data_IF_256748444040
#
_entry.id   IF_256748444040
#
_cell.length_a   1.000
_cell.length_b   1.000
_cell.length_c   1.000
_cell.angle_alpha   90.00
_cell.angle_beta   90.00
_cell.angle_gamma   90.00
#
_symmetry.space_group_name_H-M   'P 1'
#
loop_
_entity.id
_entity.type
_entity.pdbx_description
1 polymer ?
#
# COMPACT_ATOMS: atom_id res chain seq x y z
N UNK A 1 11.48 21.59 -40.26
CA UNK A 1 11.50 21.00 -39.01
C UNK A 1 12.14 21.20 -37.81
N UNK A 2 11.91 21.94 -36.88
CA UNK A 2 12.59 22.68 -36.21
C UNK A 2 14.19 22.27 -35.25
N UNK A 3 14.96 22.40 -35.38
CA UNK A 3 16.28 21.80 -34.76
C UNK A 3 15.83 21.20 -32.84
N UNK A 4 14.96 22.70 -32.52
CA UNK A 4 14.94 22.90 -30.84
C UNK A 4 13.39 21.94 -30.19
N UNK A 5 13.14 21.25 -31.46
CA UNK A 5 12.45 19.98 -31.03
C UNK A 5 13.23 18.93 -30.77
N UNK A 6 13.74 18.37 -31.80
CA UNK A 6 14.80 17.73 -32.11
C UNK A 6 16.27 17.50 -30.94
N UNK A 7 15.89 18.54 -30.21
CA UNK A 7 17.24 18.39 -29.43
C UNK A 7 16.46 18.29 -27.72
N UNK A 8 15.16 18.98 -27.90
CA UNK A 8 14.51 18.70 -26.53
C UNK A 8 14.08 17.03 -26.42
N UNK A 9 13.42 16.18 -27.34
CA UNK A 9 13.55 14.88 -27.48
C UNK A 9 14.83 14.21 -27.31
N UNK A 10 16.10 14.34 -27.68
CA UNK A 10 17.04 13.99 -27.21
C UNK A 10 17.74 14.25 -25.85
N UNK A 11 17.33 15.65 -25.12
CA UNK A 11 17.71 15.45 -23.76
C UNK A 11 16.94 14.88 -23.13
N UNK A 12 15.44 14.49 -23.52
CA UNK A 12 14.71 14.09 -22.56
C UNK A 12 14.65 12.27 -22.39
N UNK A 13 15.71 12.34 -23.46
CA UNK A 13 15.93 10.63 -23.98
C UNK A 13 17.18 10.13 -23.31
N UNK A 14 17.92 11.75 -23.21
CA UNK A 14 19.37 11.14 -22.40
C UNK A 14 18.94 10.96 -20.38
N UNK A 15 18.09 12.38 -20.64
CA UNK A 15 17.82 11.96 -18.93
C UNK A 15 17.14 10.72 -18.33
N UNK A 16 16.31 10.71 -19.37
CA UNK A 16 15.34 9.45 -18.80
C UNK A 16 16.73 8.06 -18.58
N UNK A 17 17.38 8.25 -19.86
CA UNK A 17 18.46 6.87 -19.10
C UNK A 17 19.64 7.17 -18.31
N UNK A 18 19.65 8.38 -17.75
CA UNK A 18 20.05 8.79 -16.81
C UNK A 18 19.61 8.61 -15.10
N UNK A 19 18.11 8.97 -15.29
CA UNK A 19 17.28 8.70 -14.78
C UNK A 19 17.11 6.76 -13.80
N UNK A 20 17.18 6.36 -15.14
CA UNK A 20 17.10 4.89 -14.86
C UNK A 20 17.97 4.06 -14.31
N UNK A 21 19.39 4.50 -14.89
CA UNK A 21 20.90 4.45 -14.10
C UNK A 21 20.60 4.36 -12.77
N UNK A 22 19.97 5.69 -12.18
CA UNK A 22 20.09 5.90 -10.92
C UNK A 22 19.15 5.41 -10.27
N UNK A 23 17.96 5.07 -10.48
CA UNK A 23 16.95 4.37 -10.18
C UNK A 23 17.43 2.63 -10.23
N UNK A 24 18.04 1.74 -11.03
CA UNK A 24 18.35 0.87 -10.84
C UNK A 24 19.84 0.40 -9.92
N UNK A 25 20.69 1.78 -9.58
CA UNK A 25 21.73 1.71 -9.01
C UNK A 25 20.77 1.32 -7.38
N UNK A 26 19.76 2.47 -7.51
CA UNK A 26 19.18 2.69 -5.76
C UNK A 26 18.75 1.17 -5.46
N UNK A 27 17.80 0.35 -6.46
CA UNK A 27 17.12 -0.81 -6.09
C UNK A 27 17.74 -1.75 -5.86
N UNK A 28 19.44 -2.53 -6.69
CA UNK A 28 20.20 -2.74 -6.23
C UNK A 28 20.89 -2.70 -4.93
N UNK A 29 20.94 -1.56 -4.72
CA UNK A 29 21.90 -1.01 -3.41
C UNK A 29 20.83 -1.48 -2.04
N UNK A 30 19.68 -1.22 -2.25
CA UNK A 30 18.47 -1.62 -1.46
C UNK A 30 18.53 -3.12 -1.30
N UNK A 31 18.20 -3.72 -2.26
CA UNK A 31 18.08 -5.20 -2.33
C UNK A 31 18.85 -6.16 -1.65
N UNK A 32 20.04 -5.54 -1.83
CA UNK A 32 21.93 -6.06 -1.81
C UNK A 32 21.74 -5.51 0.10
N UNK A 33 21.19 -4.11 0.41
CA UNK A 33 21.20 -4.35 2.01
C UNK A 33 20.75 -4.85 2.44
N UNK A 34 19.32 -5.28 2.20
CA UNK A 34 18.08 -6.00 2.99
C UNK A 34 18.61 -6.80 3.04
N UNK A 35 19.33 -7.79 2.08
CA UNK A 35 19.79 -9.17 2.33
C UNK A 35 20.94 -9.38 2.96
N UNK A 36 22.07 -8.50 3.09
CA UNK A 36 23.34 -8.37 3.89
C UNK A 36 22.90 -8.34 5.45
N UNK A 37 21.30 -7.11 5.46
CA UNK A 37 21.04 -7.49 7.03
C UNK A 37 20.77 -8.75 7.46
N UNK A 38 19.53 -8.96 6.22
CA UNK A 38 19.10 -10.38 7.37
C UNK A 38 20.35 -11.49 7.15
N UNK A 39 21.27 -11.63 6.52
CA UNK A 39 22.81 -12.43 6.99
C UNK A 39 23.63 -11.78 8.01
N UNK A 40 23.42 -10.94 8.46
CA UNK A 40 24.07 -9.88 9.72
C UNK A 40 22.54 -10.50 10.80
N UNK A 41 21.72 -10.46 10.74
CA UNK A 41 21.07 -10.88 12.02
C UNK A 41 21.19 -12.74 12.17
N UNK A 42 21.46 -13.14 11.08
CA UNK A 42 21.66 -14.81 11.47
C UNK A 42 22.82 -15.44 11.84
N UNK A 43 23.95 -14.55 11.65
CA UNK A 43 25.51 -14.43 11.95
C UNK A 43 25.17 -14.10 13.54
N UNK A 44 24.76 -13.08 13.94
CA UNK A 44 24.30 -12.55 15.34
C UNK A 44 23.64 -13.52 16.22
N UNK A 45 22.40 -13.84 15.59
CA UNK A 45 22.03 -15.02 16.51
C UNK A 45 22.48 -16.57 16.68
N UNK A 46 23.17 -17.38 15.23
CA UNK A 46 23.78 -18.10 15.56
C UNK A 46 24.81 -18.23 16.58
N UNK A 47 25.57 -17.17 16.35
CA UNK A 47 26.72 -16.61 17.65
C UNK A 47 26.40 -16.90 18.82
N UNK A 48 25.12 -15.85 19.08
CA UNK A 48 24.34 -16.00 20.31
C UNK A 48 24.15 -17.39 21.40
N UNK A 49 23.77 -18.31 19.84
CA UNK A 49 22.97 -19.24 20.35
C UNK A 49 24.81 -20.59 20.40
N UNK A 50 25.81 -19.85 20.42
CA UNK A 50 26.92 -21.15 20.59
C UNK A 50 27.67 -20.43 21.94
N UNK A 51 26.91 -19.08 22.56
CA UNK A 51 27.34 -18.08 23.39
C UNK A 51 26.19 -19.21 24.83
N UNK A 52 26.58 -19.82 25.91
CA UNK A 52 25.58 -20.53 26.90
C UNK A 52 24.51 -20.13 27.48
N UNK A 53 23.45 -19.68 27.19
CA UNK A 53 21.88 -19.17 28.08
C UNK A 53 22.38 -17.97 28.52
N UNK A 54 22.88 -16.43 28.24
CA UNK A 54 22.47 -16.13 28.85
C UNK A 54 22.24 -14.14 28.10
N UNK A 55 21.39 -13.91 28.34
CA UNK A 55 20.58 -12.42 27.55
C UNK A 55 21.56 -11.22 27.57
N UNK A 56 22.18 -11.38 28.75
CA UNK A 56 23.73 -10.44 28.63
C UNK A 56 24.59 -10.67 27.75
N UNK A 57 24.82 -12.18 27.45
CA UNK A 57 26.00 -11.70 26.82
C UNK A 57 25.60 -11.31 25.36
N UNK A 58 24.36 -11.59 24.90
CA UNK A 58 23.64 -11.32 23.44
C UNK A 58 23.88 -9.52 23.36
N UNK A 59 23.43 -9.02 24.77
CA UNK A 59 24.16 -7.48 24.91
C UNK A 59 25.05 -6.89 25.06
N UNK A 60 26.14 -7.64 25.18
CA UNK A 60 27.33 -7.74 25.45
C UNK A 60 27.84 -7.30 23.92
N UNK A 61 27.34 -8.37 23.22
CA UNK A 61 27.87 -8.55 21.95
C UNK A 61 27.34 -7.51 20.68
N UNK A 62 26.53 -7.21 20.81
CA UNK A 62 25.63 -6.08 20.47
C UNK A 62 26.78 -4.63 20.60
N UNK A 63 26.56 -4.73 21.60
CA UNK A 63 27.12 -3.46 22.31
C UNK A 63 28.77 -3.48 21.71
N UNK A 64 29.37 -4.52 21.80
CA UNK A 64 31.08 -4.38 21.13
C UNK A 64 30.71 -4.15 19.65
N UNK A 65 30.04 -5.26 18.49
CA UNK A 65 29.93 -4.98 17.39
C UNK A 65 29.24 -3.52 17.09
N UNK A 66 28.54 -2.80 17.21
CA UNK A 66 27.59 -1.59 17.30
C UNK A 66 29.02 -0.58 17.08
N UNK A 67 29.72 -0.64 18.26
CA UNK A 67 31.14 -0.06 18.61
C UNK A 67 32.50 -0.13 17.28
N UNK A 68 33.05 -1.51 16.81
CA UNK A 68 33.56 -1.59 15.84
C UNK A 68 32.97 -1.50 14.51
N UNK A 69 31.89 -1.36 14.26
CA UNK A 69 31.29 -1.21 12.97
C UNK A 69 30.96 -0.16 12.71
N UNK A 70 30.57 0.55 13.80
CA UNK A 70 29.99 2.06 13.38
C UNK A 70 31.81 2.74 13.65
N UNK A 71 32.85 2.35 13.96
CA UNK A 71 34.12 2.49 14.16
C UNK A 71 34.46 2.23 12.50
N UNK A 72 33.96 0.89 11.59
CA UNK A 72 35.16 1.18 10.50
C UNK A 72 33.91 1.27 9.39
N UNK A 73 32.56 1.38 9.30
CA UNK A 73 31.83 1.48 8.43
C UNK A 73 30.36 2.85 8.36
N UNK A 74 30.70 3.35 9.74
CA UNK A 74 30.02 4.44 9.94
C UNK A 74 28.93 4.32 10.35
N UNK A 75 27.78 5.19 10.28
CA UNK A 75 26.27 5.59 10.05
C UNK A 75 25.79 4.24 9.96
N UNK A 76 24.48 3.51 10.62
CA UNK A 76 24.10 2.72 10.31
C UNK A 76 23.86 0.90 11.38
N UNK A 77 25.00 1.47 11.78
CA UNK A 77 25.34 0.15 12.95
C UNK A 77 25.17 0.36 13.85
N UNK A 78 24.69 1.38 14.94
CA UNK A 78 23.92 1.05 16.57
C UNK A 78 23.31 0.60 16.95
N UNK A 79 23.11 0.15 18.42
CA UNK A 79 23.30 -0.71 18.79
C UNK A 79 21.30 -0.92 18.47
N UNK A 80 20.78 0.13 18.51
CA UNK A 80 19.53 -0.21 17.79
C UNK A 80 19.15 -0.26 16.65
N UNK A 81 19.67 -0.74 15.31
CA UNK A 81 20.14 -0.80 13.87
C UNK A 81 20.47 -2.42 14.15
N UNK A 82 21.35 -3.30 15.11
CA UNK A 82 21.98 -4.21 14.90
C UNK A 82 20.47 -5.31 16.04
N UNK A 83 19.95 -4.68 16.81
CA UNK A 83 18.65 -5.37 17.57
C UNK A 83 17.77 -5.63 15.93
N UNK A 84 17.61 -4.36 15.59
CA UNK A 84 16.39 -4.28 14.55
C UNK A 84 17.07 -5.70 13.17
N UNK A 85 18.34 -5.74 13.25
CA UNK A 85 18.99 -6.78 12.21
C UNK A 85 18.62 -8.13 12.79
N UNK A 86 19.22 -8.19 14.04
CA UNK A 86 18.32 -9.45 14.94
C UNK A 86 17.15 -10.08 14.73
N UNK A 87 16.40 -8.90 14.53
CA UNK A 87 15.19 -9.28 14.78
C UNK A 87 14.50 -9.46 13.43
N UNK A 88 14.84 -8.61 12.94
CA UNK A 88 14.57 -8.94 11.33
C UNK A 88 14.82 -10.24 10.81
N UNK A 89 16.47 -11.22 11.44
CA UNK A 89 16.37 -12.30 10.68
C UNK A 89 15.48 -13.42 11.56
N UNK A 90 14.94 -13.35 13.03
CA UNK A 90 14.26 -14.22 13.98
C UNK A 90 12.39 -14.04 13.41
N UNK A 91 12.41 -12.98 12.59
CA UNK A 91 10.77 -13.12 12.57
C UNK A 91 10.53 -13.27 11.07
N UNK A 92 11.68 -13.53 10.09
CA UNK A 92 11.41 -14.17 8.83
C UNK A 92 12.31 -15.40 8.17
N UNK A 93 13.40 -16.08 9.66
CA UNK A 93 13.64 -17.02 9.12
C UNK A 93 13.05 -18.29 8.98
N UNK A 94 11.71 -18.04 10.40
CA UNK A 94 10.87 -19.43 9.87
C UNK A 94 9.70 -19.40 9.34
N UNK A 95 9.67 -18.70 8.18
CA UNK A 95 8.94 -17.95 7.49
C UNK A 95 8.55 -19.42 6.29
N UNK A 96 7.14 -19.75 5.92
CA UNK A 96 6.97 -20.95 5.39
C UNK A 96 7.49 -20.82 4.13
N UNK A 97 7.17 -19.66 4.13
CA UNK A 97 7.70 -19.09 2.22
C UNK A 97 9.05 -19.21 1.92
N UNK A 98 10.07 -18.64 2.87
CA UNK A 98 11.31 -19.00 3.12
C UNK A 98 11.95 -20.08 2.83
N UNK A 99 11.00 -21.28 4.03
CA UNK A 99 11.66 -22.53 4.15
C UNK A 99 11.27 -23.49 2.30
N UNK A 100 9.77 -23.06 2.05
CA UNK A 100 9.38 -23.89 0.82
C UNK A 100 10.38 -23.09 -0.55
N UNK A 101 10.71 -21.96 -0.66
CA UNK A 101 11.47 -21.76 -1.46
C UNK A 101 12.85 -22.32 -1.21
N UNK A 102 13.63 -22.35 -0.10
CA UNK A 102 14.99 -23.02 -0.15
C UNK A 102 14.71 -24.34 0.16
N UNK A 103 13.54 -25.07 -0.02
CA UNK A 103 13.29 -26.69 -0.37
C UNK A 103 13.26 -26.57 -1.73
N UNK A 104 12.35 -26.01 -2.52
CA UNK A 104 12.51 -26.18 -3.87
C UNK A 104 13.55 -26.17 -4.70
N UNK A 105 14.12 -25.37 -4.16
CA UNK A 105 15.53 -24.83 -4.82
C UNK A 105 17.04 -25.68 -3.99
N UNK A 106 17.01 -26.21 -3.38
CA UNK A 106 17.93 -27.64 -3.13
C UNK A 106 17.55 -28.50 -3.64
N UNK A 107 16.36 -28.55 -3.78
CA UNK A 107 16.10 -29.77 -4.85
C UNK A 107 16.35 -29.81 -6.27
N UNK A 108 16.39 -28.49 -6.61
CA UNK A 108 17.22 -28.47 -8.22
C UNK A 108 18.15 -28.24 -7.89
N UNK A 109 19.09 -28.18 -7.00
CA UNK A 109 20.75 -27.93 -6.88
C UNK A 109 21.33 -28.88 -6.59
N UNK A 110 20.81 -30.44 -6.15
CA UNK A 110 21.17 -31.55 -5.76
C UNK A 110 20.91 -32.63 -7.46
N UNK A 111 20.04 -31.80 -8.09
CA UNK A 111 20.56 -32.57 -9.59
C UNK A 111 21.55 -32.02 -10.33
N UNK A 112 22.14 -30.68 -9.85
CA UNK A 112 22.79 -30.45 -10.99
C UNK A 112 24.46 -30.51 -10.11
N UNK A 113 24.39 -30.84 -8.59
CA UNK A 113 25.89 -31.06 -7.97
C UNK A 113 26.32 -32.27 -8.57
N UNK A 114 26.08 -33.02 -8.62
CA UNK A 114 26.70 -34.31 -9.58
C UNK A 114 27.53 -33.59 -10.75
N UNK A 115 27.93 -32.73 -11.20
CA UNK A 115 28.77 -32.08 -12.34
C UNK A 115 30.19 -30.89 -11.87
N UNK A 116 30.47 -30.77 -10.61
CA UNK A 116 31.65 -30.03 -10.58
C UNK A 116 31.52 -29.72 -9.16
N UNK A 117 32.99 -30.59 -8.63
CA UNK A 117 33.86 -30.44 -7.55
C UNK A 117 35.24 -29.19 -7.69
N UNK A 118 35.73 -28.15 -7.04
CA UNK A 118 36.70 -27.09 -7.27
C UNK A 118 36.18 -26.44 -5.66
N UNK A 119 37.18 -26.63 -5.19
CA UNK A 119 37.44 -25.76 -3.92
C UNK A 119 37.66 -24.12 -3.77
N UNK A 120 37.13 -23.57 -3.05
CA UNK A 120 36.88 -21.97 -3.49
C UNK A 120 36.88 -21.43 -1.27
N UNK A 121 36.97 -20.75 -1.25
CA UNK A 121 37.04 -19.93 -0.16
C UNK A 121 36.16 -19.86 0.73
N UNK A 122 35.25 -19.37 1.71
CA UNK A 122 34.03 -19.46 2.86
C UNK A 122 33.43 -17.82 1.99
N UNK A 123 34.32 -17.30 2.06
CA UNK A 123 33.73 -15.60 1.22
C UNK A 123 33.69 -15.86 -0.34
N UNK A 124 33.60 -16.59 -0.97
CA UNK A 124 33.18 -16.48 -2.52
C UNK A 124 32.22 -17.76 -2.66
N UNK A 125 31.82 -18.14 -1.65
CA UNK A 125 30.32 -19.47 -1.46
C UNK A 125 29.55 -18.71 -0.65
N UNK A 126 28.90 -17.33 -0.61
CA UNK A 126 27.31 -16.97 -1.03
C UNK A 126 27.17 -17.70 -2.09
N UNK A 127 26.29 -19.27 -2.04
CA UNK A 127 26.23 -19.62 -2.96
C UNK A 127 25.44 -18.78 -3.73
N UNK A 128 25.67 -18.22 -4.49
CA UNK A 128 24.77 -17.11 -6.21
C UNK A 128 23.41 -17.57 -5.87
N UNK A 129 22.74 -19.37 -5.46
CA UNK A 129 21.48 -19.56 -5.55
C UNK A 129 20.75 -19.36 -4.09
N UNK A 130 21.44 -18.88 -3.34
CA UNK A 130 20.69 -18.34 -1.68
C UNK A 130 20.92 -17.14 -1.92
N UNK A 131 21.54 -15.97 -2.52
CA UNK A 131 21.82 -14.68 -2.96
C UNK A 131 20.14 -14.43 -3.75
N UNK A 132 19.79 -15.27 -4.74
CA UNK A 132 18.76 -14.56 -5.63
C UNK A 132 17.25 -15.30 -4.94
N UNK A 133 18.07 -16.29 -4.84
CA UNK A 133 16.30 -16.64 -3.57
C UNK A 133 16.21 -15.38 -2.62
N UNK A 134 17.36 -15.41 -1.30
CA UNK A 134 16.82 -13.91 -0.59
C UNK A 134 16.43 -13.02 -1.66
N UNK A 135 16.85 -12.63 -2.63
CA UNK A 135 16.45 -11.60 -3.54
C UNK A 135 14.83 -11.01 -3.76
N UNK A 136 14.73 -12.81 -4.55
CA UNK A 136 12.89 -12.71 -4.62
C UNK A 136 12.36 -13.04 -3.84
N UNK A 137 12.52 -13.51 -2.69
CA UNK A 137 11.71 -12.94 -1.70
C UNK A 137 11.79 -11.89 -0.56
N UNK A 138 12.61 -11.07 -0.53
CA UNK A 138 12.92 -9.41 -0.56
C UNK A 138 12.64 -8.54 -1.01
N UNK A 139 11.85 -7.75 -1.30
CA UNK A 139 11.74 -7.25 -2.31
C UNK A 139 11.31 -5.56 -2.02
N UNK A 140 11.41 -5.80 -0.77
CA UNK A 140 11.13 -4.07 0.08
C UNK A 140 12.58 -3.92 0.47
N UNK A 141 12.51 -2.70 0.82
CA UNK A 141 13.99 -2.11 1.36
C UNK A 141 13.60 -2.29 2.96
N UNK A 142 14.85 -2.46 3.58
CA UNK A 142 15.05 -2.94 5.13
C UNK A 142 14.52 -2.15 5.91
N UNK A 143 14.26 -0.65 5.62
CA UNK A 143 13.18 0.39 6.41
C UNK A 143 11.77 -0.11 6.32
N UNK A 144 11.30 -0.63 5.54
CA UNK A 144 9.90 -1.46 5.13
C UNK A 144 9.89 -2.70 6.40
N UNK A 145 10.86 -3.40 6.41
CA UNK A 145 10.68 -4.82 7.77
C UNK A 145 10.92 -4.30 9.02
N UNK A 146 12.08 -3.15 8.95
CA UNK A 146 11.59 -2.35 10.55
C UNK A 146 10.34 -1.97 10.83
N UNK A 147 9.75 -1.39 9.89
CA UNK A 147 8.05 -1.43 10.45
C UNK A 147 7.25 -2.12 10.09
N UNK A 148 7.33 -3.27 9.48
CA UNK A 148 6.08 -4.61 9.06
C UNK A 148 6.40 -5.32 10.65
N UNK A 149 7.68 -5.62 10.92
CA UNK A 149 8.08 -6.35 12.33
C UNK A 149 7.64 -6.05 13.66
N UNK A 150 7.37 -4.85 13.66
CA UNK A 150 6.35 -4.28 14.72
C UNK A 150 4.95 -4.01 14.86
N UNK A 151 4.27 -4.71 13.42
CA UNK A 151 2.86 -5.28 13.54
C UNK A 151 3.30 -6.51 14.30
N UNK A 152 2.29 -6.65 15.74
CA UNK A 152 2.18 -8.11 15.92
C UNK A 152 1.42 -9.51 15.49
N UNK A 153 0.54 -9.10 14.68
CA UNK A 153 -0.68 -9.92 13.98
C UNK A 153 -0.22 -10.33 12.55
N UNK A 154 0.12 -11.43 12.66
CA UNK A 154 1.40 -11.92 11.08
C UNK A 154 0.19 -11.72 9.85
N UNK A 155 -1.12 -12.20 10.15
CA UNK A 155 -2.02 -12.03 8.90
C UNK A 155 -1.92 -10.65 8.36
N UNK A 156 -2.22 -9.81 9.09
CA UNK A 156 -2.04 -7.93 8.97
C UNK A 156 -1.01 -7.71 8.34
N UNK A 157 0.34 -7.71 9.14
CA UNK A 157 1.58 -7.66 8.50
C UNK A 157 1.94 -8.39 7.34
N UNK A 158 1.69 -9.19 6.74
CA UNK A 158 1.66 -10.14 5.47
C UNK A 158 0.71 -9.54 4.43
N UNK A 159 -0.64 -8.87 5.02
CA UNK A 159 -1.38 -8.35 4.24
C UNK A 159 -0.45 -6.91 3.84
N UNK A 160 0.01 -6.20 5.01
CA UNK A 160 0.65 -4.81 4.38
C UNK A 160 1.78 -5.04 3.59
N UNK A 161 3.02 -6.18 3.76
CA UNK A 161 3.82 -6.95 2.95
C UNK A 161 3.42 -6.56 1.40
N UNK A 162 2.73 -8.00 1.19
CA UNK A 162 1.97 -8.07 -0.04
C UNK A 162 1.45 -6.43 -0.78
N UNK A 163 0.93 -5.97 -0.25
CA UNK A 163 0.39 -4.57 -0.58
C UNK A 163 1.08 -3.85 -1.11
N UNK A 164 2.11 -3.49 -0.21
CA UNK A 164 3.63 -2.60 -0.24
C UNK A 164 4.37 -3.04 -1.88
N UNK A 165 4.48 -4.57 -1.37
CA UNK A 165 5.64 -5.07 -3.07
C UNK A 165 4.37 -4.91 -4.16
N UNK A 166 3.20 -5.32 -4.00
CA UNK A 166 2.38 -5.33 -5.30
C UNK A 166 2.18 -3.68 -6.05
N UNK A 167 2.12 -2.80 -4.95
CA UNK A 167 1.98 -1.29 -5.67
C UNK A 167 2.79 -0.29 -5.15
N UNK A 168 4.64 -0.74 -4.68
CA UNK A 168 5.50 -0.09 -4.62
C UNK A 168 5.02 1.31 -3.87
N UNK A 169 4.50 1.15 -3.01
CA UNK A 169 4.20 1.65 -1.63
C UNK A 169 5.81 2.35 -0.95
N UNK A 170 5.77 3.61 -0.96
CA UNK A 170 6.75 4.03 -0.20
C UNK A 170 6.63 3.61 1.56
N UNK A 171 7.59 3.94 2.57
CA UNK A 171 7.69 3.57 3.73
C UNK A 171 6.66 4.35 4.26
N UNK A 172 6.58 5.70 3.89
CA UNK A 172 5.50 6.92 4.12
C UNK A 172 3.68 6.36 3.94
N UNK A 173 3.56 5.44 2.73
CA UNK A 173 2.54 5.27 2.55
C UNK A 173 2.40 3.91 3.33
N UNK A 174 3.31 3.04 3.07
CA UNK A 174 2.76 1.64 4.22
C UNK A 174 2.31 2.13 5.46
N UNK A 175 3.37 3.12 6.24
CA UNK A 175 2.94 3.56 7.80
C UNK A 175 1.31 4.02 7.39
N UNK A 176 0.86 5.48 6.51
CA UNK A 176 -0.02 6.04 6.40
C UNK A 176 -1.36 4.77 6.10
N UNK A 177 -1.05 3.59 5.45
CA UNK A 177 -2.68 2.99 5.49
C UNK A 177 -2.08 1.53 6.37
N UNK A 178 -0.80 1.63 7.24
CA UNK A 178 -1.25 0.91 8.79
C UNK A 178 -1.91 2.12 9.83
N UNK A 179 -1.60 3.38 9.86
CA UNK A 179 -2.16 4.50 10.84
C UNK A 179 -4.03 4.39 10.29
N UNK A 180 -4.17 4.17 9.40
CA UNK A 180 -5.60 4.43 9.06
C UNK A 180 -6.12 3.25 9.46
N UNK A 181 -5.28 2.09 9.71
CA UNK A 181 -6.10 0.76 10.10
C UNK A 181 -7.21 0.12 9.20
N UNK A 182 -6.49 0.54 7.51
CA UNK A 182 -7.00 -0.52 6.18
C UNK A 182 -7.57 -1.68 6.46
N UNK A 183 -6.72 -2.58 6.97
CA UNK A 183 -6.52 -4.11 6.95
C UNK A 183 -7.63 -4.52 8.00
N UNK A 184 -7.77 -3.73 9.54
CA UNK A 184 -8.60 -3.85 10.08
C UNK A 184 -10.11 -3.45 9.40
N UNK A 185 -10.17 -2.70 8.92
CA UNK A 185 -12.20 -2.24 8.06
C UNK A 185 -12.17 -2.87 6.94
N UNK A 186 -11.39 -3.71 6.24
CA UNK A 186 -11.30 -4.84 5.47
C UNK A 186 -12.19 -5.95 5.62
N UNK A 187 -10.94 -6.44 6.93
CA UNK A 187 -10.99 -7.80 7.59
C UNK A 187 -12.66 -7.49 7.82
N UNK A 188 -12.98 -6.64 8.63
CA UNK A 188 -14.30 -6.51 9.33
C UNK A 188 -15.78 -6.34 8.46
N UNK A 189 -15.24 -6.56 7.29
CA UNK A 189 -16.17 -6.41 6.38
C UNK A 189 -15.99 -7.79 5.42
N UNK A 190 -15.29 -8.81 6.25
CA UNK A 190 -15.57 -10.12 5.27
C UNK A 190 -15.64 -11.32 6.38
N UNK A 191 -15.88 -12.55 5.49
CA UNK A 191 -15.74 -13.40 6.25
C UNK A 191 -13.87 -14.30 6.70
N UNK A 192 -13.98 -15.18 7.44
CA UNK A 192 -13.10 -15.72 8.09
C UNK A 192 -11.98 -16.11 6.66
N UNK A 193 -12.80 -16.85 5.87
CA UNK A 193 -12.20 -16.99 4.34
C UNK A 193 -11.80 -15.97 3.57
N UNK A 194 -12.71 -14.54 3.78
CA UNK A 194 -12.26 -13.59 3.25
C UNK A 194 -10.76 -12.71 3.66
N UNK A 195 -10.99 -12.65 5.17
CA UNK A 195 -9.79 -12.49 5.68
C UNK A 195 -8.59 -12.74 5.15
N UNK A 196 -8.59 -14.23 5.33
CA UNK A 196 -7.41 -15.10 5.22
C UNK A 196 -6.79 -14.96 3.84
N UNK A 197 -8.13 -14.81 2.55
CA UNK A 197 -7.44 -14.75 1.23
C UNK A 197 -6.92 -13.10 0.85
N UNK A 198 -7.33 -11.82 1.82
CA UNK A 198 -6.72 -10.82 1.96
C UNK A 198 -5.79 -10.82 2.60
N UNK A 199 -5.03 -11.23 3.30
CA UNK A 199 -3.82 -12.10 3.64
C UNK A 199 -3.02 -12.52 2.65
N UNK A 200 -3.05 -13.08 2.20
CA UNK A 200 -2.60 -14.60 0.96
C UNK A 200 -2.13 -13.52 0.07
N UNK A 201 -2.89 -13.22 -0.63
CA UNK A 201 -3.21 -12.06 -1.76
C UNK A 201 -3.05 -10.89 -2.25
N UNK A 202 -3.65 -10.23 -0.75
CA UNK A 202 -3.60 -8.78 -0.91
C UNK A 202 -4.86 -8.63 -1.22
N UNK A 203 -5.13 -7.15 -1.47
CA UNK A 203 -6.88 -6.58 -2.15
C UNK A 203 -6.40 -7.16 -3.64
N UNK A 204 -7.56 -7.55 -4.06
CA UNK A 204 -8.24 -7.99 -5.45
C UNK A 204 -9.15 -7.25 -5.44
N UNK A 205 -9.07 -6.05 -7.06
CA UNK A 205 -10.32 -5.33 -7.09
C UNK A 205 -10.65 -5.80 -8.07
N UNK A 206 -11.80 -6.17 -8.66
CA UNK A 206 -12.59 -6.79 -9.55
C UNK A 206 -13.97 -6.47 -9.94
N UNK A 207 -14.93 -6.02 -8.91
CA UNK A 207 -16.16 -5.20 -8.71
C UNK A 207 -15.85 -3.69 -8.34
N UNK A 208 -16.93 -3.11 -8.77
CA UNK A 208 -16.92 -1.82 -8.61
C UNK A 208 -16.97 -1.48 -6.61
N UNK A 209 -17.82 -2.56 -5.96
CA UNK A 209 -17.56 -2.82 -4.35
C UNK A 209 -16.25 -2.76 -3.74
N UNK A 210 -15.39 -3.70 -4.19
CA UNK A 210 -13.88 -3.82 -3.88
C UNK A 210 -13.12 -2.34 -4.18
N UNK A 211 -13.35 -1.28 -4.63
CA UNK A 211 -13.11 -0.11 -4.91
C UNK A 211 -13.62 0.62 -3.51
N UNK A 212 -14.44 0.34 -3.10
CA UNK A 212 -14.98 1.17 -1.97
C UNK A 212 -14.34 0.66 -0.60
N UNK A 213 -13.88 2.31 -0.04
CA UNK A 213 -13.37 2.13 1.42
C UNK A 213 -14.37 2.48 2.42
N UNK A 214 -14.74 1.46 3.72
CA UNK A 214 -16.08 2.38 4.69
C UNK A 214 -15.38 2.02 5.70
N UNK A 215 -15.60 3.15 6.48
CA UNK A 215 -15.57 4.39 6.24
C UNK A 215 -14.31 4.84 5.51
N UNK A 216 -13.82 5.96 4.77
CA UNK A 216 -12.74 6.78 4.48
C UNK A 216 -12.10 7.33 5.46
N UNK A 217 -11.31 7.25 5.76
CA UNK A 217 -10.23 7.73 7.01
C UNK A 217 -9.15 9.45 6.20
N UNK A 218 -10.08 10.32 6.41
CA UNK A 218 -9.21 11.29 6.29
C UNK A 218 -8.28 12.38 7.14
N UNK A 219 -7.58 11.83 8.30
CA UNK A 219 -6.83 12.61 8.81
C UNK A 219 -5.69 13.39 8.25
N UNK A 220 -5.28 12.74 7.54
CA UNK A 220 -4.31 13.20 6.66
C UNK A 220 -4.48 14.93 6.02
N UNK A 221 -5.56 15.44 6.05
CA UNK A 221 -6.29 16.80 5.94
C UNK A 221 -5.39 17.29 7.37
N UNK A 222 -5.34 16.94 8.42
CA UNK A 222 -4.93 17.90 9.25
C UNK A 222 -6.24 18.59 10.22
N UNK A 223 -7.29 18.18 9.75
CA UNK A 223 -8.74 19.02 9.77
C UNK A 223 -8.81 19.26 11.43
N UNK A 224 -8.77 20.62 12.07
CA UNK A 224 -9.07 21.03 13.31
C UNK A 224 -10.65 19.80 13.74
N UNK A 225 -10.64 19.81 14.93
CA UNK A 225 -11.79 19.43 15.46
C UNK A 225 -13.02 20.34 15.32
N UNK A 226 -13.15 20.71 14.07
CA UNK A 226 -14.04 22.02 13.96
C UNK A 226 -15.73 21.16 14.26
N UNK A 227 -16.46 21.46 14.75
CA UNK A 227 -18.33 21.06 14.75
C UNK A 227 -18.54 20.84 13.30
N UNK A 228 -18.37 21.80 12.47
CA UNK A 228 -18.95 21.79 11.25
C UNK A 228 -17.78 22.08 10.29
N UNK A 229 -17.67 21.59 9.27
CA UNK A 229 -16.82 22.16 7.96
C UNK A 229 -17.87 22.56 6.72
N UNK A 230 -17.59 23.33 6.20
CA UNK A 230 -18.32 23.52 4.54
C UNK A 230 -17.75 22.84 3.81
N UNK A 231 -18.93 22.12 2.95
CA UNK A 231 -18.85 21.49 1.88
C UNK A 231 -17.68 21.97 0.83
N UNK A 232 -17.18 22.77 0.57
CA UNK A 232 -16.43 23.84 -0.05
C UNK A 232 -15.21 23.02 0.52
N UNK A 233 -15.42 24.07 2.16
CA UNK A 233 -14.30 23.78 3.04
C UNK A 233 -13.41 22.43 2.68
N UNK A 234 -14.09 21.48 3.07
CA UNK A 234 -13.59 20.01 3.09
C UNK A 234 -13.29 19.84 1.46
N UNK A 235 -14.01 19.95 0.49
CA UNK A 235 -13.60 20.00 -0.88
C UNK A 235 -12.09 20.08 -0.96
N UNK A 236 -12.11 21.93 -0.45
CA UNK A 236 -10.87 22.56 -0.79
C UNK A 236 -9.46 21.69 -0.14
N UNK A 237 -9.59 21.25 0.81
CA UNK A 237 -8.85 20.33 1.89
C UNK A 237 -8.26 19.08 0.58
N UNK A 238 -9.37 18.62 0.63
CA UNK A 238 -8.94 17.50 -0.48
C UNK A 238 -8.17 17.65 -1.04
N UNK A 239 -8.42 18.52 -1.94
CA UNK A 239 -7.63 19.13 -3.16
C UNK A 239 -6.37 20.03 -3.16
N UNK A 240 -6.28 20.62 -2.29
CA UNK A 240 -4.98 20.87 -1.41
C UNK A 240 -3.75 19.21 -1.15
N UNK A 241 -5.05 18.57 -0.95
CA UNK A 241 -3.97 17.43 -0.50
C UNK A 241 -4.25 16.37 -1.35
N UNK A 242 -4.88 16.06 -2.34
CA UNK A 242 -5.29 15.31 -3.38
C UNK A 242 -4.10 14.44 -3.62
N UNK A 243 -3.11 14.12 -3.88
CA UNK A 243 -2.12 13.26 -3.68
C UNK A 243 -2.40 12.46 -2.47
N UNK A 244 -2.85 12.77 -1.29
CA UNK A 244 -2.76 12.35 -0.15
C UNK A 244 -4.09 11.24 -0.29
N UNK A 245 -5.48 12.07 -0.66
CA UNK A 245 -6.54 11.43 -1.23
C UNK A 245 -6.33 10.01 -1.79
N UNK A 246 -5.91 10.44 -3.11
CA UNK A 246 -5.61 9.22 -3.89
C UNK A 246 -5.10 8.27 -3.59
N UNK A 247 -3.89 8.40 -2.31
CA UNK A 247 -3.46 7.13 -1.68
C UNK A 247 -4.69 6.41 -0.54
N UNK A 248 -5.39 7.24 -0.31
CA UNK A 248 -6.82 7.01 0.46
C UNK A 248 -7.39 5.96 -0.08
N UNK A 249 -7.66 6.66 -1.29
CA UNK A 249 -8.64 5.78 -2.60
C UNK A 249 -7.92 4.04 -3.29
N UNK A 250 -6.93 4.49 -3.00
CA UNK A 250 -6.00 3.05 -3.33
C UNK A 250 -5.27 3.76 -4.28
N UNK A 251 -4.72 2.38 -5.05
CA UNK A 251 -3.76 2.06 -6.46
C UNK A 251 -5.40 1.98 -7.68
N UNK A 252 -4.39 2.79 -8.57
CA UNK A 252 -5.55 2.72 -10.03
C UNK A 252 -6.14 3.71 -10.44
N UNK A 253 -6.34 4.91 -9.41
CA UNK A 253 -6.94 5.95 -9.51
C UNK A 253 -6.23 7.03 -10.47
N UNK A 254 -6.84 7.91 -11.43
CA UNK A 254 -5.96 8.65 -12.12
C UNK A 254 -6.95 10.81 -12.18
N UNK A 255 -6.36 11.59 -11.25
CA UNK A 255 -7.30 12.53 -11.61
C UNK A 255 -7.71 13.24 -12.88
N UNK A 256 -8.87 13.42 -12.88
CA UNK A 256 -9.66 13.68 -14.18
C UNK A 256 -9.57 15.27 -14.27
N UNK A 257 -10.68 15.43 -13.14
CA UNK A 257 -11.21 17.00 -13.30
C UNK A 257 -11.66 16.92 -11.60
N UNK A 258 -12.01 18.52 -11.24
CA UNK A 258 -12.32 19.04 -10.08
C UNK A 258 -13.59 19.91 -10.49
N UNK A 259 -14.91 19.83 -9.85
CA UNK A 259 -15.70 21.14 -9.61
C UNK A 259 -16.53 20.85 -11.22
N UNK A 260 -16.56 19.82 -11.83
CA UNK A 260 -16.39 19.56 -13.03
C UNK A 260 -18.23 19.92 -13.34
N UNK A 261 -18.40 20.92 -14.43
CA UNK A 261 -19.88 21.35 -14.79
C UNK A 261 -20.78 20.51 -15.99
N UNK A 262 -21.81 19.98 -15.07
CA UNK A 262 -22.47 19.46 -16.47
C UNK A 262 -23.42 20.60 -16.15
N UNK A 263 -23.96 20.83 -17.54
CA UNK A 263 -25.26 21.70 -18.25
C UNK A 263 -26.23 20.70 -18.83
N UNK A 264 -27.86 20.66 -18.20
CA UNK A 264 -28.64 20.79 -19.28
C UNK A 264 -29.56 21.87 -19.29
N UNK A 265 -29.67 21.97 -20.79
CA UNK A 265 -30.39 23.39 -21.07
C UNK A 265 -30.08 24.74 -20.53
N UNK A 266 -30.74 25.26 -19.24
CA UNK A 266 -30.35 26.57 -18.36
C UNK A 266 -29.68 25.83 -16.98
N UNK A 267 -29.63 24.81 -16.34
CA UNK A 267 -29.27 24.17 -15.46
C UNK A 267 -28.20 23.81 -15.37
N UNK A 268 -27.13 24.14 -14.50
CA UNK A 268 -25.86 23.72 -14.11
C UNK A 268 -26.10 22.94 -12.65
N UNK A 269 -25.23 22.13 -12.98
CA UNK A 269 -24.54 20.68 -12.13
C UNK A 269 -23.21 20.68 -12.10
N UNK A 270 -22.77 20.75 -10.72
CA UNK A 270 -21.32 20.09 -10.11
C UNK A 270 -21.08 18.56 -9.99
N UNK A 271 -20.00 18.54 -10.80
CA UNK A 271 -19.23 17.35 -9.89
C UNK A 271 -18.37 17.79 -9.07
N UNK A 272 -18.21 17.32 -7.72
CA UNK A 272 -17.01 17.92 -6.72
C UNK A 272 -15.47 17.02 -7.59
N UNK A 273 -15.62 15.46 -7.49
CA UNK A 273 -14.28 15.24 -8.22
C UNK A 273 -14.42 14.05 -9.26
N UNK A 274 -13.69 14.32 -10.48
CA UNK A 274 -14.31 13.25 -11.12
C UNK A 274 -12.64 12.57 -11.17
N UNK A 275 -13.00 11.09 -11.22
CA UNK A 275 -11.42 10.24 -11.29
C UNK A 275 -11.68 9.11 -12.94
N UNK A 276 -10.59 8.57 -13.08
CA UNK A 276 -10.44 7.47 -13.58
C UNK A 276 -10.14 6.37 -12.97
N UNK A 277 -10.49 5.32 -12.90
CA UNK A 277 -9.59 3.63 -12.33
C UNK A 277 -9.18 2.86 -13.46
N UNK A 278 -8.37 3.30 -13.91
CA UNK A 278 -7.02 2.30 -14.90
C UNK A 278 -7.21 0.76 -14.60
N UNK A 279 -7.85 0.05 -13.49
CA UNK A 279 -7.69 -1.11 -13.54
C UNK A 279 -8.92 -1.71 -13.56
N UNK A 280 -10.38 -0.78 -13.11
CA UNK A 280 -11.46 -1.57 -13.67
C UNK A 280 -11.74 -0.54 -15.05
N UNK A 281 -11.37 0.55 -15.57
CA UNK A 281 -11.18 1.20 -17.35
C UNK A 281 -12.67 1.45 -17.01
N UNK A 282 -12.99 2.62 -15.89
CA UNK A 282 -14.33 3.02 -15.56
C UNK A 282 -13.98 4.20 -15.03
N UNK A 283 -14.85 5.56 -15.44
CA UNK A 283 -15.06 6.75 -14.71
C UNK A 283 -15.23 6.13 -13.18
N UNK A 284 -14.92 6.92 -12.52
CA UNK A 284 -15.36 7.15 -10.96
C UNK A 284 -15.48 8.73 -10.32
N UNK A 285 -16.49 9.14 -10.17
CA UNK A 285 -17.17 10.02 -9.73
C UNK A 285 -17.55 10.68 -8.73
N UNK A 286 -17.11 11.10 -7.87
CA UNK A 286 -17.07 11.22 -6.52
C UNK A 286 -18.03 13.00 -5.52
N UNK A 287 -18.67 12.26 -5.18
CA UNK A 287 -19.67 13.98 -4.35
C UNK A 287 -19.21 13.70 -2.93
N UNK A 288 -19.01 15.25 -2.09
CA UNK A 288 -18.89 14.99 -0.78
C UNK A 288 -19.79 15.72 -0.31
N UNK A 289 -20.54 15.06 0.62
CA UNK A 289 -21.36 15.99 2.01
C UNK A 289 -21.26 15.63 3.39
N UNK A 290 -21.23 16.68 3.81
CA UNK A 290 -21.12 17.13 5.43
C UNK A 290 -21.88 16.44 6.47
N UNK A 291 -23.24 16.45 5.72
CA UNK A 291 -24.58 16.19 6.90
C UNK A 291 -24.67 14.63 6.63
N UNK A 292 -25.97 14.50 6.88
CA UNK A 292 -26.43 13.05 6.64
C UNK A 292 -26.87 13.12 5.03
N UNK A 293 -26.66 12.22 4.13
CA UNK A 293 -26.83 12.11 3.02
C UNK A 293 -28.35 11.80 2.64
N UNK A 294 -29.00 12.81 2.06
CA UNK A 294 -30.09 13.30 1.04
C UNK A 294 -30.63 11.87 0.05
N UNK A 295 -31.64 11.95 -0.11
CA UNK A 295 -32.42 10.93 -1.54
C UNK A 295 -31.93 11.75 -2.65
N UNK A 296 -31.70 13.22 -2.48
CA UNK A 296 -31.65 14.20 -3.52
C UNK A 296 -30.32 13.83 -3.92
N UNK A 297 -29.03 13.56 -2.96
CA UNK A 297 -27.88 13.25 -3.24
C UNK A 297 -27.78 11.93 -4.00
N UNK A 298 -28.10 11.11 -3.69
CA UNK A 298 -28.10 9.92 -4.44
C UNK A 298 -28.65 9.82 -6.12
N UNK A 299 -30.08 10.36 -6.21
CA UNK A 299 -30.92 11.19 -7.61
C UNK A 299 -29.68 11.60 -7.94
N UNK A 300 -28.94 12.66 -7.67
CA UNK A 300 -28.05 13.73 -8.44
C UNK A 300 -27.14 12.83 -8.84
N UNK A 301 -26.72 12.20 -8.06
CA UNK A 301 -25.12 10.61 -8.15
C UNK A 301 -25.37 10.04 -9.38
N UNK A 302 -26.75 9.76 -9.34
CA UNK A 302 -27.29 8.75 -10.41
C UNK A 302 -27.41 9.43 -12.06
N UNK A 303 -27.94 10.86 -12.09
CA UNK A 303 -27.77 11.79 -13.12
C UNK A 303 -26.77 12.23 -13.59
N UNK A 304 -25.50 11.74 -12.44
CA UNK A 304 -24.04 12.18 -13.34
C UNK A 304 -23.67 11.02 -13.28
N UNK A 305 -23.77 9.32 -13.13
CA UNK A 305 -23.58 8.36 -13.61
C UNK A 305 -23.76 8.13 -14.46
N UNK A 306 -25.29 8.07 -15.11
CA UNK A 306 -26.06 8.14 -16.11
C UNK A 306 -25.27 8.93 -17.54
N UNK A 307 -25.21 10.35 -17.21
CA UNK A 307 -24.56 11.31 -18.17
C UNK A 307 -23.32 10.78 -18.67
N UNK A 308 -22.46 10.03 -17.50
CA UNK A 308 -20.75 9.52 -18.29
C UNK A 308 -21.10 8.55 -18.72
N UNK A 309 -22.24 7.87 -19.04
CA UNK A 309 -22.34 6.21 -19.60
C UNK A 309 -22.50 6.29 -21.04
N UNK A 310 -23.33 7.93 -20.89
CA UNK A 310 -23.95 8.06 -22.40
C UNK A 310 -23.02 8.85 -23.18
N UNK A 311 -22.36 9.80 -22.69
CA UNK A 311 -21.93 10.92 -23.48
C UNK A 311 -19.96 10.94 -22.87
N UNK A 312 -19.71 10.65 -22.06
CA UNK A 312 -18.29 10.51 -21.79
C UNK A 312 -17.69 9.15 -21.89
N UNK A 313 -18.13 8.01 -21.62
CA UNK A 313 -17.04 6.95 -21.62
C UNK A 313 -17.21 6.15 -23.03
N UNK A 314 -15.98 5.91 -23.23
CA UNK A 314 -15.71 4.82 -24.32
C UNK A 314 -16.55 3.72 -24.63
N UNK A 315 -16.88 2.87 -25.37
CA UNK A 315 -17.23 1.45 -25.69
C UNK A 315 -16.62 0.38 -25.07
N UNK A 316 -15.27 0.61 -24.89
CA UNK A 316 -14.55 -0.16 -24.55
C UNK A 316 -14.23 -0.31 -23.01
N UNK A 317 -14.89 0.72 -22.49
CA UNK A 317 -14.72 1.02 -20.98
C UNK A 317 -15.66 0.59 -20.32
N UNK A 318 -15.62 0.28 -19.26
CA UNK A 318 -16.69 -0.56 -17.98
C UNK A 318 -17.60 0.90 -17.42
N UNK A 319 -18.62 0.69 -17.32
CA UNK A 319 -19.93 0.99 -16.34
C UNK A 319 -18.89 2.48 -15.52
N UNK A 320 -19.58 3.56 -15.40
CA UNK A 320 -19.07 4.51 -14.20
C UNK A 320 -19.78 3.87 -13.00
N UNK A 321 -18.63 4.01 -12.43
CA UNK A 321 -19.33 4.38 -10.66
C UNK A 321 -19.44 5.65 -10.04
N UNK A 322 -20.22 5.83 -9.12
CA UNK A 322 -20.74 7.18 -8.45
C UNK A 322 -20.37 6.69 -6.81
N UNK A 323 -20.00 7.58 -6.20
CA UNK A 323 -19.30 7.70 -4.64
C UNK A 323 -19.93 8.57 -3.89
N UNK A 324 -20.88 9.02 -2.95
CA UNK A 324 -21.31 9.98 -2.32
C UNK A 324 -20.73 9.84 -0.43
N UNK A 325 -19.84 10.53 -0.48
CA UNK A 325 -19.10 10.12 0.81
C UNK A 325 -19.74 11.27 1.80
N UNK A 326 -19.97 10.74 2.71
CA UNK A 326 -20.72 11.56 3.74
C UNK A 326 -20.58 11.41 5.06
N UNK A 327 -20.57 12.09 5.92
CA UNK A 327 -20.26 11.83 7.45
C UNK A 327 -21.64 10.93 8.26
N UNK A 328 -22.71 10.93 7.80
CA UNK A 328 -23.58 9.88 8.33
C UNK A 328 -24.43 9.66 7.01
N UNK A 329 -24.46 8.11 6.73
CA UNK A 329 -25.14 7.38 6.04
C UNK A 329 -26.23 6.68 6.44
N UNK A 330 -27.47 7.10 6.19
CA UNK A 330 -28.43 6.18 6.40
C UNK A 330 -28.93 5.14 5.12
N UNK A 331 -29.00 3.60 5.49
CA UNK A 331 -29.01 2.45 4.16
C UNK A 331 -30.72 2.88 4.28
N UNK A 332 -31.52 2.82 5.41
CA UNK A 332 -32.44 2.94 4.58
C UNK A 332 -32.60 3.90 3.51
N UNK A 333 -32.19 5.30 3.17
CA UNK A 333 -32.15 6.07 2.63
C UNK A 333 -31.30 5.53 0.66
N UNK A 334 -30.21 5.04 0.98
CA UNK A 334 -29.69 4.18 -0.18
C UNK A 334 -30.58 3.46 -0.57
N UNK A 335 -30.97 2.15 0.31
CA UNK A 335 -31.68 1.09 -0.26
C UNK A 335 -32.84 1.45 -0.98
N UNK A 336 -33.73 2.56 -0.34
CA UNK A 336 -34.77 2.43 -1.41
C UNK A 336 -34.93 4.07 -2.16
N UNK A 337 -33.71 4.79 -2.18
CA UNK A 337 -33.55 5.63 -3.43
C UNK A 337 -33.02 4.73 -4.75
N UNK A 338 -32.30 4.05 -4.73
CA UNK A 338 -31.59 3.42 -5.69
C UNK A 338 -32.59 1.85 -6.41
N UNK A 339 -32.29 1.47 -7.55
CA UNK A 339 -32.81 0.53 -7.91
C UNK A 339 -32.31 -0.53 -6.96
N UNK A 340 -32.78 -1.73 -7.28
CA UNK A 340 -32.20 -3.07 -6.49
C UNK A 340 -31.41 -4.11 -7.16
N UNK A 341 -30.76 -3.47 -8.81
CA UNK A 341 -30.08 -3.47 -9.37
C UNK A 341 -28.78 -2.88 -9.41
N UNK A 342 -28.57 -2.01 -8.49
CA UNK A 342 -27.33 -1.14 -8.78
C UNK A 342 -26.42 -1.64 -8.36
N UNK A 343 -25.30 -1.32 -8.78
CA UNK A 343 -23.80 -1.88 -9.07
C UNK A 343 -23.29 -0.42 -9.38
N UNK A 344 -23.56 0.24 -9.42
CA UNK A 344 -22.36 1.83 -9.88
C UNK A 344 -22.28 2.83 -8.91
N UNK A 345 -23.61 2.60 -8.16
CA UNK A 345 -23.74 4.27 -6.87
C UNK A 345 -23.20 3.42 -5.55
N UNK A 346 -22.47 4.41 -4.97
CA UNK A 346 -22.21 3.61 -3.66
C UNK A 346 -22.49 5.39 -2.62
N UNK A 347 -22.51 4.96 -1.47
CA UNK A 347 -22.55 5.70 0.07
C UNK A 347 -21.73 5.15 1.01
N UNK A 348 -20.24 6.11 1.13
CA UNK A 348 -19.82 5.86 2.05
C UNK A 348 -19.45 6.40 2.81
N UNK A 349 -19.18 6.38 4.08
CA UNK A 349 -18.78 7.19 5.37
C UNK A 349 -17.31 8.02 5.12
N UNK A 350 -17.05 8.77 5.44
CA UNK A 350 -16.24 9.23 6.15
C UNK A 350 -15.34 9.78 7.52
N UNK A 351 -14.46 9.89 8.14
CA UNK A 351 -14.06 10.12 9.34
C UNK A 351 -12.34 11.23 8.83
N UNK A 352 -12.63 12.41 9.93
CA UNK A 352 -11.74 13.35 10.09
C UNK A 352 -10.54 12.23 10.33
N UNK A 353 -10.88 12.11 11.69
CA UNK A 353 -9.93 11.23 13.00
C UNK A 353 -10.43 10.13 12.75
N UNK A 354 -9.13 8.80 13.29
CA UNK A 354 -8.81 7.69 12.90
C UNK A 354 -10.12 7.36 14.50
N UNK A 355 -11.08 6.61 14.36
CA UNK A 355 -11.24 6.25 15.59
C UNK A 355 -10.90 5.01 16.29
N UNK A 356 -11.15 4.56 17.64
CA UNK A 356 -10.45 3.64 18.02
C UNK A 356 -11.27 2.36 17.33
N UNK A 357 -10.30 1.21 17.61
CA UNK A 357 -10.25 0.22 17.08
C UNK A 357 -11.67 -0.95 17.33
N UNK A 358 -12.46 -0.57 18.78
CA UNK A 358 -13.70 -1.10 19.15
C UNK A 358 -14.93 -0.43 18.71
N UNK A 359 -14.71 1.18 18.60
CA UNK A 359 -15.77 2.20 17.59
C UNK A 359 -15.95 1.73 16.39
N UNK A 360 -14.79 1.33 15.70
CA UNK A 360 -14.32 0.47 13.97
C UNK A 360 -15.51 -0.51 13.83
N UNK A 361 -15.10 -1.33 14.96
CA UNK A 361 -16.26 -2.77 15.10
C UNK A 361 -17.55 -2.29 15.01
N UNK A 362 -17.94 -1.62 16.01
CA UNK A 362 -19.55 -1.38 16.10
C UNK A 362 -19.96 -0.47 14.72
N UNK A 363 -19.28 0.33 14.51
CA UNK A 363 -19.47 1.23 12.96
C UNK A 363 -19.21 0.61 12.19
N UNK A 364 -19.40 -1.05 11.67
CA UNK A 364 -18.81 -1.75 11.11
C UNK A 364 -20.13 -3.12 11.14
N UNK A 365 -20.33 -3.48 12.20
CA UNK A 365 -21.14 -4.30 13.12
C UNK A 365 -22.84 -3.58 12.88
N UNK A 366 -23.00 -2.78 12.75
CA UNK A 366 -24.67 -2.01 12.49
C UNK A 366 -24.85 -1.67 10.97
N UNK A 367 -24.40 -2.77 10.28
CA UNK A 367 -24.84 -2.78 8.94
C UNK A 367 -25.82 -3.81 8.50
#
# INVERSE_FOLDING_TARGET
MPDGLQNKIIFQQVAELLQNARQQVLRTVNSTMTITYFEIGRIIVEEEQRGKERAEYGKKLLKSLSKELTKEFGKGFSLVSLENIRKFYLTYSNSESLTRILQIQKTQSLTEEFKSKKTQSVTAQFNRIDYETLASFFKLTFTHYVFLMRIDDEKERRFYKIESEKYNWSVRELKRQYDSALYTRLALSRDKEGVLKLSEKGQIIEKPKDLIKDPYILEFLGLPELHQYSESQLEQEIINKLEHFLLELGHGFTFVARQERITFDDKHFKIDLVFYNRILRCFVLIDLKIGELKHQDLGQMQMYVNYYDREMRLEDENKTIGIVLCQNKSEAVVKYTLPENNEQIFASKYKTVLPSVEVLKELLECK
#
